data_IF_597912087422
#
_entry.id   IF_597912087422
#
_cell.length_a   1.000
_cell.length_b   1.000
_cell.length_c   1.000
_cell.angle_alpha   90.00
_cell.angle_beta   90.00
_cell.angle_gamma   90.00
#
_symmetry.space_group_name_H-M   'P 1'
#
loop_
_entity.id
_entity.type
_entity.pdbx_description
1 polymer ?
#
# COMPACT_ATOMS: atom_id res chain seq x y z
N UNK A 1 -25.05 -25.39 -0.98
CA UNK A 1 -24.30 -24.34 -0.65
C UNK A 1 -23.04 -24.62 -0.19
N UNK A 2 -21.69 -24.72 -0.68
CA UNK A 2 -20.91 -25.34 -0.51
C UNK A 2 -19.62 -24.32 0.03
N UNK A 3 -19.17 -24.17 1.25
CA UNK A 3 -18.83 -23.44 2.58
C UNK A 3 -16.83 -23.31 1.52
N UNK A 4 -16.67 -24.03 0.60
CA UNK A 4 -15.04 -23.75 0.26
C UNK A 4 -15.03 -22.60 -0.38
N UNK A 5 -16.40 -22.03 -1.17
CA UNK A 5 -15.58 -20.91 -2.35
C UNK A 5 -15.56 -19.55 -1.35
N UNK A 6 -16.25 -19.16 0.03
CA UNK A 6 -16.33 -17.92 0.88
C UNK A 6 -15.02 -18.26 1.80
N UNK A 7 -14.63 -19.10 2.28
CA UNK A 7 -13.06 -18.93 2.62
C UNK A 7 -11.48 -18.93 1.97
N UNK A 8 -11.80 -19.27 0.65
CA UNK A 8 -10.42 -19.00 0.24
C UNK A 8 -10.11 -17.76 -0.07
N UNK A 9 -11.57 -17.19 -0.62
CA UNK A 9 -11.76 -15.20 -0.98
C UNK A 9 -11.40 -14.56 0.46
N UNK A 10 -11.88 -15.34 1.55
CA UNK A 10 -11.49 -14.37 3.33
C UNK A 10 -9.67 -14.91 3.03
N UNK A 11 -9.31 -15.52 2.91
CA UNK A 11 -7.69 -16.10 3.08
C UNK A 11 -7.07 -14.92 2.30
N UNK A 12 -7.54 -15.19 0.91
CA UNK A 12 -6.94 -14.10 -0.17
C UNK A 12 -7.18 -12.85 0.24
N UNK A 13 -8.26 -12.27 0.84
CA UNK A 13 -8.44 -10.65 1.20
C UNK A 13 -7.66 -10.45 2.54
N UNK A 14 -7.64 -11.23 3.39
CA UNK A 14 -6.16 -11.11 4.28
C UNK A 14 -5.28 -10.97 4.07
N UNK A 15 -4.46 -11.74 3.25
CA UNK A 15 -3.17 -11.61 2.75
C UNK A 15 -3.04 -10.20 2.14
N UNK A 16 -3.47 -9.94 1.06
CA UNK A 16 -4.05 -8.83 0.29
C UNK A 16 -3.91 -7.81 1.29
N UNK A 17 -4.91 -7.43 2.76
CA UNK A 17 -4.32 -6.70 3.54
C UNK A 17 -3.24 -6.58 4.07
N UNK A 18 -3.02 -7.96 4.79
CA UNK A 18 -1.64 -8.13 5.58
C UNK A 18 0.21 -7.54 3.96
N UNK A 19 -0.51 -7.57 3.12
CA UNK A 19 0.52 -6.77 1.83
C UNK A 19 0.25 -5.49 1.55
N UNK A 20 -0.75 -4.82 1.91
CA UNK A 20 -0.85 -3.37 2.09
C UNK A 20 -0.64 -2.45 3.19
N UNK A 21 0.15 -3.63 4.82
CA UNK A 21 0.24 -3.12 5.87
C UNK A 21 1.71 -3.18 5.81
N UNK A 22 2.47 -3.93 4.89
CA UNK A 22 3.62 -4.24 4.58
C UNK A 22 4.95 -3.22 4.03
N UNK A 23 3.58 -2.68 2.77
CA UNK A 23 3.71 -1.51 1.55
C UNK A 23 3.68 0.04 2.58
N UNK A 24 2.97 -0.03 2.95
CA UNK A 24 3.04 1.34 4.10
C UNK A 24 4.00 1.54 5.39
N UNK A 25 4.45 0.11 5.54
CA UNK A 25 6.03 0.45 6.41
C UNK A 25 6.75 0.28 5.77
N UNK A 26 6.94 -0.14 4.42
CA UNK A 26 8.33 0.29 3.67
C UNK A 26 8.32 1.69 3.22
N UNK A 27 6.74 2.76 2.70
CA UNK A 27 6.53 3.29 2.77
C UNK A 27 7.45 4.74 3.78
N UNK A 28 7.27 4.38 5.04
CA UNK A 28 7.02 5.38 5.90
C UNK A 28 9.24 5.24 6.25
N UNK A 29 9.65 3.88 6.41
CA UNK A 29 10.97 3.65 6.29
C UNK A 29 11.35 4.36 5.17
N UNK A 30 10.76 4.99 3.89
CA UNK A 30 11.80 5.82 2.94
C UNK A 30 11.21 7.08 3.28
N UNK A 31 10.12 7.71 3.60
CA UNK A 31 9.50 8.80 3.60
C UNK A 31 8.75 8.90 5.21
N UNK A 32 9.81 9.24 5.80
CA UNK A 32 9.70 9.12 7.79
C UNK A 32 8.17 10.01 7.45
N UNK A 33 7.96 11.62 7.07
CA UNK A 33 7.40 12.25 6.74
C UNK A 33 5.76 12.11 6.25
N UNK A 34 6.01 10.46 5.16
CA UNK A 34 4.86 10.41 4.67
C UNK A 34 3.36 9.92 5.88
N UNK A 35 2.37 10.65 5.07
CA UNK A 35 1.01 10.36 5.71
C UNK A 35 0.17 9.23 5.45
N UNK A 36 0.03 8.37 6.04
CA UNK A 36 -0.97 7.37 5.70
C UNK A 36 -2.92 7.63 5.92
N UNK A 37 -3.11 7.50 4.56
CA UNK A 37 -5.04 7.36 4.80
C UNK A 37 -5.72 6.11 5.07
N UNK A 38 -5.80 5.48 3.89
CA UNK A 38 -6.46 4.50 3.46
C UNK A 38 -6.09 3.21 2.52
N UNK A 39 -5.77 2.04 3.06
CA UNK A 39 -4.85 0.87 2.02
C UNK A 39 -5.82 -0.72 2.33
N UNK A 40 -7.04 0.06 1.32
CA UNK A 40 -8.23 -1.87 1.68
C UNK A 40 -7.26 -2.72 0.85
N UNK A 41 -7.73 -3.58 0.78
CA UNK A 41 -7.50 -4.93 -0.21
C UNK A 41 -8.80 -4.91 -0.86
N UNK A 42 -8.59 -5.10 -2.25
CA UNK A 42 -9.37 -4.92 -3.07
C UNK A 42 -9.94 -6.90 -4.05
N UNK A 43 -10.83 -6.62 -5.12
CA UNK A 43 -10.82 -8.03 -5.12
C UNK A 43 -9.30 -8.65 -6.49
N UNK A 44 -8.89 -8.14 -6.87
CA UNK A 44 -7.45 -8.04 -7.18
C UNK A 44 -6.13 -7.43 -6.71
N UNK A 45 -6.25 -7.51 -5.68
CA UNK A 45 -4.85 -6.64 -4.88
C UNK A 45 -5.38 -5.57 -4.04
N UNK A 46 -4.63 -4.54 -3.45
CA UNK A 46 -5.09 -3.76 -2.75
C UNK A 46 -4.00 -2.51 -3.33
N UNK A 47 -4.74 -1.45 -2.58
CA UNK A 47 -4.01 -0.24 -2.69
C UNK A 47 -3.49 0.52 -1.22
N UNK A 48 -3.00 1.89 -1.63
CA UNK A 48 -2.90 2.76 -0.33
C UNK A 48 -2.64 4.42 -0.67
N UNK A 49 -3.63 4.73 -0.52
CA UNK A 49 -3.54 6.49 -0.61
C UNK A 49 -2.26 7.15 0.95
N UNK A 50 -1.63 7.40 0.40
CA UNK A 50 -0.43 8.15 1.16
C UNK A 50 -0.45 9.91 0.18
N UNK A 51 0.11 10.70 1.52
CA UNK A 51 0.89 12.04 1.49
C UNK A 51 1.80 12.47 1.94
N UNK A 52 3.36 12.56 0.83
CA UNK A 52 4.31 12.41 0.94
C UNK A 52 4.90 13.61 1.17
N UNK A 53 3.32 15.03 1.47
CA UNK A 53 4.22 16.33 1.89
C UNK A 53 4.66 16.91 0.69
N UNK A 54 5.78 18.27 0.86
CA UNK A 54 6.56 18.47 -0.21
C UNK A 54 7.62 18.09 -0.41
N UNK A 55 8.33 18.65 -1.88
CA UNK A 55 9.61 18.28 -1.83
C UNK A 55 10.14 19.59 -1.59
N UNK A 56 11.92 19.63 -2.48
CA UNK A 56 12.83 20.58 -2.01
C UNK A 56 12.29 22.15 -2.62
N UNK A 57 11.56 21.83 -3.53
CA UNK A 57 11.39 22.97 -4.17
C UNK A 57 9.77 23.85 -3.50
N UNK A 58 9.51 23.16 -2.38
CA UNK A 58 8.24 23.16 -2.00
C UNK A 58 6.85 22.82 -2.82
N UNK A 59 6.78 22.09 -3.81
CA UNK A 59 5.85 21.38 -4.69
C UNK A 59 5.77 19.98 -3.76
N UNK A 60 4.37 20.02 -3.87
CA UNK A 60 3.28 18.42 -3.51
C UNK A 60 4.69 17.01 -4.38
N UNK A 61 4.98 16.25 -3.27
CA UNK A 61 5.78 15.68 -3.87
C UNK A 61 4.89 14.14 -4.44
N UNK A 62 5.57 13.80 -5.42
CA UNK A 62 4.84 12.43 -5.89
C UNK A 62 6.14 11.13 -5.72
N UNK A 63 5.35 10.14 -6.07
CA UNK A 63 6.23 8.79 -5.95
C UNK A 63 7.19 8.91 -8.08
N UNK A 64 7.96 8.91 -8.08
CA UNK A 64 8.62 8.14 -9.32
C UNK A 64 8.51 6.91 -9.35
N UNK A 65 9.09 6.50 -10.96
CA UNK A 65 8.58 4.93 -11.30
C UNK A 65 9.99 4.50 -10.53
N UNK A 66 11.17 5.11 -9.63
CA UNK A 66 12.63 4.39 -9.21
C UNK A 66 12.42 4.71 -7.85
N UNK A 67 11.16 5.18 -7.07
CA UNK A 67 10.88 5.14 -5.72
C UNK A 67 9.91 3.80 -5.49
N UNK A 68 9.20 3.26 -6.90
CA UNK A 68 8.06 2.38 -6.70
C UNK A 68 8.90 1.12 -6.34
N UNK A 69 10.32 0.81 -8.12
CA UNK A 69 11.23 0.09 -7.55
C UNK A 69 11.86 -0.23 -6.45
N UNK A 70 11.87 0.56 -5.36
CA UNK A 70 12.56 0.68 -4.23
C UNK A 70 11.67 0.27 -3.45
N UNK A 71 10.32 0.46 -3.26
CA UNK A 71 9.44 0.14 -2.23
C UNK A 71 9.09 -1.42 -2.59
N UNK A 72 9.24 -1.90 -3.66
CA UNK A 72 8.85 -3.10 -3.91
C UNK A 72 9.91 -4.44 -3.83
N UNK A 73 11.64 -3.62 -3.50
CA UNK A 73 12.55 -4.89 -3.03
C UNK A 73 12.60 -5.57 -1.74
#
# INVERSE_FOLDING_TARGET
MDKHDNVQDDQLYKLRHSAAHVMAEAVLELYPEAKIAIGPPIDTGFYYDFDLGKDENGKPRTFSPEDLETIEK
#
